data_IF_530159227140
#
_entry.id   IF_530159227140
#
_cell.length_a   1.000
_cell.length_b   1.000
_cell.length_c   1.000
_cell.angle_alpha   90.00
_cell.angle_beta   90.00
_cell.angle_gamma   90.00
#
_symmetry.space_group_name_H-M   'P 1'
#
loop_
_entity.id
_entity.type
_entity.pdbx_description
1 polymer ?
#
# COMPACT_ATOMS: atom_id res chain seq x y z
N UNK A 1 12.72 -4.23 -12.42
CA UNK A 1 11.61 -4.06 -11.98
C UNK A 1 10.50 -2.58 -12.38
N UNK A 2 9.09 -2.57 -12.16
CA UNK A 2 8.69 -1.29 -12.67
C UNK A 2 7.41 -1.25 -11.49
N UNK A 3 7.43 -0.02 -10.88
CA UNK A 3 6.35 0.16 -9.82
C UNK A 3 5.29 1.16 -10.46
N UNK A 4 3.99 0.61 -10.73
CA UNK A 4 2.77 1.33 -10.94
C UNK A 4 2.07 1.96 -9.56
N UNK A 5 2.36 2.83 -9.84
CA UNK A 5 1.75 3.50 -8.34
C UNK A 5 0.36 4.54 -9.27
N UNK A 6 -0.80 4.40 -8.17
CA UNK A 6 -2.20 4.72 -8.66
C UNK A 6 -2.10 6.22 -7.67
N UNK A 7 -2.60 7.07 -8.86
CA UNK A 7 -2.92 8.40 -8.67
C UNK A 7 -4.10 9.22 -8.41
N UNK A 8 -4.74 9.46 -7.88
CA UNK A 8 -6.23 9.46 -8.05
C UNK A 8 -6.46 11.19 -8.30
N UNK A 9 -5.47 12.16 -8.20
CA UNK A 9 -5.64 13.21 -8.37
C UNK A 9 -6.32 13.66 -10.04
N UNK A 10 -7.40 14.68 -10.12
CA UNK A 10 -8.02 14.68 -11.34
C UNK A 10 -8.73 13.50 -12.02
N UNK A 11 -8.67 12.26 -10.92
CA UNK A 11 -9.60 11.07 -11.48
C UNK A 11 -11.30 10.81 -10.94
N UNK A 12 -12.08 10.99 -11.24
CA UNK A 12 -13.74 10.75 -11.51
C UNK A 12 -13.55 9.98 -10.66
N UNK A 13 -13.86 9.96 -9.12
CA UNK A 13 -14.21 8.40 -8.43
C UNK A 13 -15.48 8.50 -8.05
N UNK A 14 -15.66 7.44 -8.32
CA UNK A 14 -17.19 6.53 -7.66
C UNK A 14 -17.28 5.90 -6.08
N UNK A 15 -16.21 4.78 -6.43
CA UNK A 15 -15.78 3.83 -5.38
C UNK A 15 -14.28 3.48 -5.24
N UNK A 16 -13.71 4.23 -4.08
CA UNK A 16 -12.33 4.37 -4.36
C UNK A 16 -11.79 3.14 -4.35
N UNK A 17 -11.83 2.03 -4.09
CA UNK A 17 -11.26 0.58 -4.40
C UNK A 17 -11.43 -0.04 -5.75
N UNK A 18 -12.85 0.10 -6.37
CA UNK A 18 -12.55 -0.58 -7.58
C UNK A 18 -12.21 0.57 -8.47
N UNK A 19 -12.04 1.74 -8.40
CA UNK A 19 -11.62 2.73 -8.73
C UNK A 19 -10.01 2.81 -9.32
N UNK A 20 -9.08 2.27 -8.32
CA UNK A 20 -7.67 2.25 -7.97
C UNK A 20 -7.36 1.05 -8.47
N UNK A 21 -8.23 -0.14 -8.66
CA UNK A 21 -8.02 -1.38 -9.40
C UNK A 21 -8.31 -1.22 -10.83
N UNK A 22 -9.09 -0.18 -11.37
CA UNK A 22 -9.34 0.28 -12.72
C UNK A 22 -8.00 1.04 -13.16
N UNK A 23 -7.58 2.03 -12.48
CA UNK A 23 -6.96 2.73 -12.58
C UNK A 23 -5.32 1.92 -12.79
N UNK A 24 -4.65 0.97 -11.95
CA UNK A 24 -3.57 0.37 -12.25
C UNK A 24 -3.78 -0.51 -12.91
N UNK A 25 -5.02 -1.36 -13.40
CA UNK A 25 -5.04 -2.11 -14.64
C UNK A 25 -5.08 -1.78 -15.99
N UNK A 26 -5.24 -0.21 -15.92
CA UNK A 26 -5.03 0.80 -17.00
C UNK A 26 -3.29 0.74 -17.19
N UNK A 27 -3.09 1.07 -16.29
CA UNK A 27 -1.41 1.10 -16.21
C UNK A 27 -0.41 -0.12 -16.46
N UNK A 28 -1.18 -1.01 -16.21
CA UNK A 28 -0.46 -2.51 -16.23
C UNK A 28 -0.98 -2.62 -17.84
N UNK A 29 -1.94 -2.42 -18.59
CA UNK A 29 -2.09 -2.48 -19.68
C UNK A 29 -0.87 -1.55 -20.67
N UNK A 30 -1.08 -0.27 -20.59
CA UNK A 30 0.52 0.45 -21.11
C UNK A 30 1.44 0.07 -20.59
N UNK A 31 2.06 -0.33 -19.33
CA UNK A 31 3.21 -0.93 -19.62
C UNK A 31 3.74 -2.01 -20.43
N UNK A 32 2.78 -2.79 -20.32
CA UNK A 32 2.95 -4.10 -20.89
C UNK A 32 2.82 -3.75 -22.86
N UNK A 33 1.95 -2.79 -23.51
CA UNK A 33 2.25 -2.57 -24.56
C UNK A 33 3.13 -1.69 -24.93
N UNK A 34 4.02 -0.69 -24.11
CA UNK A 34 5.71 -0.30 -23.98
C UNK A 34 6.39 -1.54 -23.78
N UNK A 35 6.19 -2.96 -23.73
CA UNK A 35 7.11 -4.14 -23.95
C UNK A 35 7.79 -4.33 -22.39
N UNK A 36 6.96 -4.10 -21.37
CA UNK A 36 7.74 -4.32 -20.06
C UNK A 36 7.27 -5.77 -19.55
N UNK A 37 8.35 -6.75 -19.48
CA UNK A 37 7.49 -8.19 -18.96
C UNK A 37 6.75 -7.86 -17.88
N UNK A 38 5.93 -9.19 -17.80
CA UNK A 38 4.61 -8.71 -16.70
C UNK A 38 5.00 -9.14 -15.25
N UNK A 39 6.23 -9.95 -15.45
CA UNK A 39 7.04 -10.22 -14.01
C UNK A 39 7.53 -9.09 -13.61
N UNK A 40 8.11 -8.12 -14.25
CA UNK A 40 8.70 -6.85 -13.89
C UNK A 40 7.69 -5.52 -13.23
N UNK A 41 6.58 -6.20 -13.12
CA UNK A 41 5.48 -4.96 -12.78
C UNK A 41 5.06 -5.29 -11.05
N UNK A 42 5.15 -3.75 -10.66
CA UNK A 42 4.90 -4.22 -9.07
C UNK A 42 3.72 -3.17 -8.73
N UNK A 43 2.99 -3.18 -8.09
CA UNK A 43 1.36 -2.42 -8.15
C UNK A 43 1.94 -1.75 -6.51
N UNK A 44 1.24 -0.11 -6.81
CA UNK A 44 1.15 0.54 -5.73
C UNK A 44 -0.31 1.35 -5.68
N UNK A 45 -1.12 1.17 -4.42
CA UNK A 45 -2.66 1.59 -4.13
C UNK A 45 -2.36 3.21 -3.88
N UNK A 46 -1.41 3.43 -3.67
CA UNK A 46 -0.89 5.22 -3.85
C UNK A 46 -1.19 5.91 -2.61
N UNK A 47 -1.76 5.03 -1.53
CA UNK A 47 -2.05 6.09 0.07
C UNK A 47 -2.07 7.61 -0.05
N UNK A 48 -2.92 8.29 -0.11
CA UNK A 48 -2.59 9.73 -0.03
C UNK A 48 -2.14 10.20 -1.28
N UNK A 49 -2.25 9.72 -2.29
CA UNK A 49 -2.20 10.82 -3.79
C UNK A 49 -3.70 10.83 -4.46
N UNK A 50 -3.93 11.98 -4.46
CA UNK A 50 -5.80 12.46 -5.14
C UNK A 50 -6.86 11.51 -3.84
N UNK A 51 -6.43 11.28 -2.82
CA UNK A 51 -7.24 10.33 -1.82
C UNK A 51 -7.76 11.33 -0.20
N UNK A 52 -8.66 11.01 -0.25
CA UNK A 52 -9.01 12.05 1.17
C UNK A 52 -8.72 10.88 2.32
N UNK A 53 -8.78 11.32 3.96
CA UNK A 53 -8.32 10.48 4.36
C UNK A 53 -9.13 8.99 4.91
N UNK A 54 -10.94 9.45 4.50
CA UNK A 54 -11.72 8.37 4.40
C UNK A 54 -11.59 7.28 3.54
N UNK A 55 -11.18 8.03 2.08
CA UNK A 55 -10.75 6.99 1.12
C UNK A 55 -9.38 6.33 1.17
N UNK A 56 -8.42 6.82 1.94
CA UNK A 56 -7.20 5.80 2.34
C UNK A 56 -7.28 4.87 3.08
N UNK A 57 -8.32 5.14 4.33
CA UNK A 57 -9.05 4.27 5.68
C UNK A 57 -9.72 2.83 5.05
N UNK A 58 -10.49 3.41 3.71
CA UNK A 58 -11.23 2.55 3.01
C UNK A 58 -10.07 1.76 2.36
N UNK A 59 -9.34 1.76 1.38
CA UNK A 59 -8.20 1.45 0.87
C UNK A 59 -7.16 0.69 1.35
N UNK A 60 -6.60 0.94 2.76
CA UNK A 60 -6.27 0.04 3.83
C UNK A 60 -6.98 -1.26 4.16
N UNK A 61 -8.26 -0.93 4.44
CA UNK A 61 -9.43 -2.00 4.98
C UNK A 61 -9.52 -3.02 3.99
N UNK A 62 -9.44 -2.09 3.16
CA UNK A 62 -10.12 -3.77 1.54
C UNK A 62 -8.70 -3.82 0.57
N UNK A 63 -7.10 -3.23 1.20
CA UNK A 63 -6.28 -3.47 0.48
C UNK A 63 -6.08 -5.14 0.05
N UNK A 64 -6.76 -5.80 0.44
CA UNK A 64 -6.60 -7.19 -0.14
C UNK A 64 -7.41 -7.35 -1.11
N UNK A 65 -8.24 -6.89 -1.75
CA UNK A 65 -9.05 -6.81 -3.11
C UNK A 65 -7.68 -6.40 -4.51
N UNK A 66 -6.71 -5.88 -4.20
CA UNK A 66 -5.93 -5.09 -5.00
C UNK A 66 -5.04 -6.79 -5.59
N UNK A 67 -5.15 -7.74 -4.82
CA UNK A 67 -4.41 -9.10 -5.13
C UNK A 67 -5.19 -9.53 -6.60
N UNK A 68 -6.32 -9.12 -7.00
CA UNK A 68 -7.41 -9.74 -8.31
C UNK A 68 -6.03 -9.14 -9.46
N UNK A 69 -5.24 -8.28 -9.56
CA UNK A 69 -4.24 -7.36 -10.48
C UNK A 69 -2.76 -8.68 -10.62
N UNK A 70 -3.12 -9.94 -9.38
CA UNK A 70 -1.67 -10.83 -10.17
C UNK A 70 -0.61 -10.21 -10.11
N UNK A 71 -0.42 -9.02 -9.38
CA UNK A 71 1.03 -8.51 -9.38
C UNK A 71 1.30 -8.37 -7.83
N UNK A 72 2.52 -8.71 -7.46
CA UNK A 72 3.10 -8.09 -5.73
C UNK A 72 2.68 -6.45 -5.99
N UNK A 73 1.95 -6.06 -4.42
CA UNK A 73 1.58 -5.00 -4.20
C UNK A 73 3.00 -4.40 -2.79
N UNK A 74 2.97 -3.09 -3.46
CA UNK A 74 4.05 -2.65 -2.66
C UNK A 74 3.44 -1.26 -1.66
N UNK A 75 3.00 -1.59 -0.16
CA UNK A 75 2.65 -0.26 0.37
C UNK A 75 3.50 1.09 1.07
N UNK A 76 3.02 1.68 0.50
CA UNK A 76 3.73 2.94 1.25
C UNK A 76 3.04 4.17 1.96
N UNK A 77 2.92 3.51 3.32
CA UNK A 77 2.14 4.42 3.83
C UNK A 77 2.66 5.47 5.23
N UNK A 78 4.18 5.18 5.63
CA UNK A 78 5.04 5.78 6.57
C UNK A 78 4.78 7.30 6.64
N UNK A 79 4.47 7.71 7.75
CA UNK A 79 4.36 8.96 8.31
C UNK A 79 3.71 10.17 7.53
N UNK A 80 2.41 8.97 6.64
CA UNK A 80 1.52 9.86 5.98
C UNK A 80 0.87 11.08 6.88
N UNK A 81 -0.10 11.79 6.31
CA UNK A 81 -0.91 12.79 7.06
C UNK A 81 -2.42 11.72 7.26
N UNK A 82 -2.96 10.76 6.64
CA UNK A 82 -4.09 10.13 7.48
C UNK A 82 -4.12 9.58 9.13
N UNK A 83 -2.68 9.33 8.76
CA UNK A 83 -2.01 8.43 10.25
C UNK A 83 -2.06 9.70 11.22
N UNK A 84 -1.33 10.95 11.36
CA UNK A 84 -1.50 11.79 11.98
C UNK A 84 -2.99 12.37 12.29
N UNK A 85 -3.90 12.39 11.74
CA UNK A 85 -5.10 12.97 11.57
C UNK A 85 -6.02 12.24 12.64
N UNK A 86 -5.71 10.12 12.04
CA UNK A 86 -6.43 9.69 13.38
C UNK A 86 -5.93 9.46 14.36
N UNK A 87 -4.61 10.21 14.92
CA UNK A 87 -4.10 9.42 15.87
C UNK A 87 -4.32 11.07 16.78
N UNK A 88 -5.09 12.14 16.27
CA UNK A 88 -5.56 13.41 16.89
C UNK A 88 -4.64 14.34 16.56
N UNK A 89 -3.82 14.44 15.36
CA UNK A 89 -3.00 15.46 14.94
C UNK A 89 -1.55 15.87 14.90
N UNK A 90 -1.07 14.29 15.24
CA UNK A 90 0.13 13.49 15.62
C UNK A 90 1.14 14.67 14.40
N UNK A 91 2.69 15.12 14.69
CA UNK A 91 3.44 15.73 13.86
C UNK A 91 4.01 14.65 12.91
N UNK A 92 4.67 14.84 11.92
CA UNK A 92 5.34 13.39 10.96
C UNK A 92 5.80 12.56 11.60
N UNK A 93 6.82 13.04 12.70
CA UNK A 93 8.05 11.81 13.44
C UNK A 93 7.59 11.71 14.59
N UNK A 94 6.37 11.80 15.03
CA UNK A 94 5.47 10.72 15.75
C UNK A 94 4.87 10.13 15.82
N UNK A 95 4.56 9.08 14.21
CA UNK A 95 3.90 8.63 13.21
C UNK A 95 4.08 6.59 13.37
N UNK A 96 5.50 7.06 14.30
CA UNK A 96 5.62 5.81 14.12
C UNK A 96 4.58 4.42 14.43
N UNK A 97 3.98 4.24 15.39
CA UNK A 97 3.29 3.39 15.79
C UNK A 97 2.16 3.53 14.97
N UNK A 98 1.45 4.30 14.22
CA UNK A 98 0.21 3.84 13.62
C UNK A 98 1.08 3.41 12.02
N UNK A 99 1.78 4.26 11.77
CA UNK A 99 2.87 3.20 10.78
C UNK A 99 3.24 1.78 11.08
N UNK A 100 3.59 1.25 11.76
CA UNK A 100 3.39 0.18 12.29
C UNK A 100 2.09 -0.88 12.14
N UNK A 101 1.30 -0.22 12.29
CA UNK A 101 -0.26 -0.71 12.28
C UNK A 101 -0.47 -1.07 11.13
N UNK A 102 -0.39 0.13 9.78
CA UNK A 102 -0.92 0.09 8.57
C UNK A 102 0.11 -0.85 8.17
N UNK A 103 1.63 -0.99 8.79
CA UNK A 103 2.08 -2.31 7.45
C UNK A 103 1.76 -3.45 8.15
N UNK A 104 1.57 -3.80 9.67
CA UNK A 104 1.09 -5.07 9.89
C UNK A 104 -0.36 -5.67 8.98
N UNK A 105 -0.92 -4.55 9.23
CA UNK A 105 -2.46 -4.99 8.55
C UNK A 105 -2.33 -5.12 7.08
N UNK A 106 -1.74 -4.48 6.49
CA UNK A 106 -0.67 -4.55 5.12
C UNK A 106 -0.54 -5.59 4.76
N UNK A 107 0.24 -6.81 5.56
CA UNK A 107 0.64 -7.67 5.77
C UNK A 107 0.09 -8.65 5.67
N UNK A 108 -1.22 -8.37 6.59
CA UNK A 108 -2.15 -9.65 7.19
C UNK A 108 -3.24 -9.82 6.00
N UNK A 109 -3.56 -8.39 4.83
CA UNK A 109 -4.09 -8.62 3.91
C UNK A 109 -3.01 -8.58 2.60
N UNK A 110 -1.57 -9.48 2.81
CA UNK A 110 -1.00 -9.96 1.11
C UNK A 110 -0.37 -8.82 0.58
N UNK A 111 0.34 -7.40 1.21
CA UNK A 111 1.23 -7.11 0.69
C UNK A 111 2.97 -7.62 0.89
N UNK A 112 3.42 -7.17 -0.16
CA UNK A 112 4.54 -8.31 -0.44
C UNK A 112 5.69 -7.20 -0.43
N UNK A 113 6.00 -5.88 -0.18
CA UNK A 113 6.45 -4.70 -0.33
C UNK A 113 6.38 -3.86 0.71
N UNK A 114 6.87 -2.91 1.80
CA UNK A 114 6.58 -1.60 2.20
C UNK A 114 7.15 -0.84 2.23
N UNK A 115 7.34 0.41 1.68
CA UNK A 115 8.33 1.53 1.69
C UNK A 115 7.89 2.53 3.05
N UNK A 116 9.16 2.31 3.81
CA UNK A 116 9.22 2.95 5.05
C UNK A 116 10.10 4.02 5.65
N UNK A 117 10.24 5.23 6.31
CA UNK A 117 11.46 5.72 6.72
C UNK A 117 12.13 5.50 7.85
N UNK A 118 11.22 5.07 8.48
CA UNK A 118 11.61 4.09 9.77
C UNK A 118 12.18 2.56 9.97
N UNK A 119 13.38 2.12 9.41
CA UNK A 119 13.49 1.18 9.06
C UNK A 119 13.95 0.01 9.87
N UNK A 120 13.86 0.12 11.37
CA UNK A 120 14.87 -0.54 11.56
C UNK A 120 13.46 -1.10 12.78
N UNK A 121 12.31 -0.20 13.34
CA UNK A 121 11.43 -0.73 13.92
C UNK A 121 10.35 -1.35 13.09
N UNK A 122 10.13 -1.18 11.46
CA UNK A 122 9.40 -1.67 10.95
C UNK A 122 10.07 -2.49 10.45
N UNK A 123 11.40 -3.16 10.02
CA UNK A 123 11.68 -4.35 10.14
C UNK A 123 11.40 -5.88 11.30
N UNK A 124 11.24 -5.18 12.67
CA UNK A 124 10.58 -6.01 13.52
C UNK A 124 8.93 -6.27 13.01
N UNK A 125 8.56 -5.06 13.21
CA UNK A 125 6.92 -5.21 12.37
C UNK A 125 6.83 -6.27 11.30
N UNK A 126 7.71 -6.40 10.35
CA UNK A 126 7.36 -6.98 9.40
C UNK A 126 7.87 -8.68 9.63
N UNK A 127 9.09 -8.57 10.75
CA UNK A 127 9.27 -9.86 10.91
C UNK A 127 8.27 -10.69 11.61
N UNK A 128 7.28 -10.23 12.58
CA UNK A 128 7.04 -10.42 13.78
C UNK A 128 5.68 -10.78 12.90
N UNK A 129 5.14 -9.70 12.50
CA UNK A 129 3.98 -9.91 10.86
C UNK A 129 3.68 -11.29 9.98
N UNK A 130 4.87 -11.62 9.46
CA UNK A 130 5.24 -12.32 8.66
C UNK A 130 4.95 -13.78 9.35
N UNK A 131 5.72 -14.02 10.43
CA UNK A 131 6.01 -15.23 10.86
C UNK A 131 3.75 -15.69 11.39
N UNK A 132 3.52 -14.28 12.05
CA UNK A 132 1.94 -14.89 12.23
C UNK A 132 1.10 -15.23 10.83
N UNK A 133 1.30 -14.41 10.17
CA UNK A 133 0.50 -14.19 8.28
C UNK A 133 0.87 -15.47 7.38
N UNK A 134 2.21 -15.79 7.49
CA UNK A 134 2.93 -16.55 6.40
C UNK A 134 3.56 -17.94 7.14
N UNK A 135 3.39 -17.84 8.31
CA UNK A 135 4.12 -18.95 9.44
C UNK A 135 5.33 -18.98 9.24
N UNK A 136 6.06 -18.17 8.62
CA UNK A 136 7.60 -18.06 8.49
C UNK A 136 8.05 -18.53 9.74
N UNK A 137 8.92 -19.45 9.67
CA UNK A 137 9.76 -20.07 10.88
C UNK A 137 10.95 -19.49 11.24
N UNK A 138 11.04 -19.26 12.66
CA UNK A 138 12.39 -18.65 13.55
C UNK A 138 13.68 -19.18 13.46
N UNK A 139 14.31 -19.58 13.01
CA UNK A 139 15.60 -20.37 12.49
C UNK A 139 16.90 -19.40 13.09
#
# INVERSE_FOLDING_TARGET
PVILMANMRGYQKHEIVSDVIRFLAGSIDLALAAGIAWEHLIIDPGIGFGTTPQENLTLLRRLGELRALGRPILLGTSRKSTIGLVLGGLPAHERIEGTAATVALGIAQGTDIVRVHDIHEMMRVVKMSDAIVRGTTFS
#
